data_IF_719046683745
#
_entry.id   IF_719046683745
#
_cell.length_a   1.000
_cell.length_b   1.000
_cell.length_c   1.000
_cell.angle_alpha   90.00
_cell.angle_beta   90.00
_cell.angle_gamma   90.00
#
_symmetry.space_group_name_H-M   'P 1'
#
loop_
_entity.id
_entity.type
_entity.pdbx_description
1 polymer ?
#
# COMPACT_ATOMS: atom_id res chain seq x y z
N UNK A 1 -8.13 -29.53 36.43
CA UNK A 1 -9.23 -28.74 37.88
C UNK A 1 -8.72 -27.80 38.35
N UNK A 2 -6.91 -27.04 38.46
CA UNK A 2 -6.66 -26.20 39.02
C UNK A 2 -6.13 -25.03 38.42
N UNK A 3 -6.40 -25.51 36.79
CA UNK A 3 -6.26 -24.24 36.12
C UNK A 3 -7.76 -23.39 35.42
N UNK A 4 -8.66 -23.80 35.72
CA UNK A 4 -9.84 -22.96 35.34
C UNK A 4 -10.36 -22.44 36.92
N UNK A 5 -9.82 -22.60 38.00
CA UNK A 5 -9.92 -21.86 38.94
C UNK A 5 -9.02 -20.42 39.19
N UNK A 6 -7.79 -20.89 38.34
CA UNK A 6 -7.07 -19.94 37.95
C UNK A 6 -7.34 -18.43 37.08
N UNK A 7 -8.64 -18.70 35.97
CA UNK A 7 -9.46 -17.86 34.79
C UNK A 7 -10.44 -17.67 35.34
N UNK A 8 -10.63 -18.00 36.05
CA UNK A 8 -12.25 -17.43 36.86
C UNK A 8 -11.95 -16.55 38.37
N UNK A 9 -10.85 -16.04 38.64
CA UNK A 9 -9.78 -15.21 39.48
C UNK A 9 -9.29 -14.10 38.77
N UNK A 10 -9.20 -14.26 37.57
CA UNK A 10 -8.70 -13.57 36.52
C UNK A 10 -9.93 -12.34 35.77
N UNK A 11 -11.46 -13.38 35.33
CA UNK A 11 -12.65 -12.74 34.75
C UNK A 11 -12.79 -12.30 35.95
N UNK A 12 -12.97 -12.36 37.14
CA UNK A 12 -13.87 -11.32 38.67
C UNK A 12 -13.13 -10.18 38.42
N UNK A 13 -11.82 -11.03 39.13
CA UNK A 13 -10.83 -9.07 38.86
C UNK A 13 -11.19 -8.19 37.56
N UNK A 14 -11.30 -8.75 36.38
CA UNK A 14 -11.70 -8.22 35.20
C UNK A 14 -12.72 -7.15 35.33
N UNK A 15 -13.79 -7.83 35.59
CA UNK A 15 -15.22 -7.89 36.06
C UNK A 15 -15.32 -6.45 37.35
N UNK A 16 -14.51 -6.54 37.87
CA UNK A 16 -14.34 -5.49 39.29
C UNK A 16 -14.11 -4.33 38.34
N UNK A 17 -12.55 -4.44 37.83
CA UNK A 17 -12.18 -3.26 37.13
C UNK A 17 -12.67 -2.58 36.28
N UNK A 18 -14.08 -3.48 35.53
CA UNK A 18 -14.33 -2.47 34.66
C UNK A 18 -15.80 -1.81 35.43
N UNK A 19 -16.19 -2.66 35.91
CA UNK A 19 -17.04 -1.54 36.63
C UNK A 19 -16.79 -0.61 37.81
N UNK A 20 -15.74 -0.52 38.54
CA UNK A 20 -14.84 0.50 39.06
C UNK A 20 -14.71 1.82 37.85
N UNK A 21 -14.45 1.37 37.14
CA UNK A 21 -14.55 2.87 35.90
C UNK A 21 -14.81 3.18 35.37
N UNK A 22 -16.69 1.69 34.97
CA UNK A 22 -17.85 2.54 34.65
C UNK A 22 -18.54 3.73 35.64
N UNK A 23 -17.83 3.64 36.43
CA UNK A 23 -17.99 4.92 37.87
C UNK A 23 -17.51 5.96 37.69
N UNK A 24 -16.53 6.24 36.44
CA UNK A 24 -15.38 7.34 36.14
C UNK A 24 -15.71 7.46 34.55
N UNK A 25 -16.24 8.68 33.71
CA UNK A 25 -16.62 8.81 32.69
C UNK A 25 -14.97 8.20 31.47
N UNK A 26 -15.04 7.37 30.71
CA UNK A 26 -14.06 6.60 30.16
C UNK A 26 -13.89 7.29 28.84
N UNK A 27 -12.88 7.55 28.57
CA UNK A 27 -12.94 7.59 26.73
C UNK A 27 -13.05 6.59 25.43
N UNK A 28 -13.36 6.87 24.77
CA UNK A 28 -13.93 5.90 23.83
C UNK A 28 -12.94 4.74 23.01
N UNK A 29 -11.72 5.54 23.31
CA UNK A 29 -10.33 4.40 23.04
C UNK A 29 -9.98 3.52 24.12
N UNK A 30 -10.28 3.77 24.90
CA UNK A 30 -9.99 2.66 26.01
C UNK A 30 -11.11 1.35 25.98
N UNK A 31 -12.76 1.74 25.24
CA UNK A 31 -13.75 0.90 25.20
C UNK A 31 -13.34 0.09 23.85
N UNK A 32 -12.71 0.95 22.91
CA UNK A 32 -12.01 -0.32 21.40
C UNK A 32 -10.98 -1.26 22.14
N UNK A 33 -10.05 -0.60 23.24
CA UNK A 33 -8.83 -1.39 23.89
C UNK A 33 -9.79 -2.77 24.20
N UNK A 34 -10.85 -2.29 25.57
CA UNK A 34 -10.95 -3.10 26.24
C UNK A 34 -11.75 -4.15 25.52
N UNK A 35 -12.70 -4.03 24.33
CA UNK A 35 -13.93 -4.68 23.27
C UNK A 35 -12.41 -5.78 21.94
N UNK A 36 -11.29 -5.51 22.00
CA UNK A 36 -10.25 -5.64 21.57
C UNK A 36 -9.85 -7.16 22.59
N UNK A 37 -9.27 -6.28 23.58
CA UNK A 37 -8.53 -7.78 24.77
C UNK A 37 -9.98 -8.75 25.10
N UNK A 38 -11.14 -8.35 24.96
CA UNK A 38 -12.16 -9.14 25.19
C UNK A 38 -12.40 -10.22 23.89
N UNK A 39 -12.37 -9.56 23.08
CA UNK A 39 -12.65 -10.78 21.48
C UNK A 39 -11.13 -11.51 21.90
N UNK A 40 -10.19 -11.01 22.11
CA UNK A 40 -9.32 -12.15 22.41
C UNK A 40 -8.76 -13.16 23.35
N UNK A 41 -10.03 -12.64 24.05
CA UNK A 41 -9.79 -13.80 25.53
C UNK A 41 -11.08 -14.79 25.00
N UNK A 42 -12.51 -14.09 24.24
CA UNK A 42 -13.08 -15.12 23.88
C UNK A 42 -12.72 -16.12 22.82
N UNK A 43 -11.77 -15.82 22.30
CA UNK A 43 -11.40 -16.49 20.83
C UNK A 43 -10.84 -17.16 20.64
N UNK A 44 -10.90 -18.61 19.83
CA UNK A 44 -10.63 -19.68 19.59
C UNK A 44 -9.06 -19.43 19.25
N UNK A 45 -7.95 -19.97 19.84
CA UNK A 45 -6.81 -19.82 19.01
C UNK A 45 -6.21 -20.86 18.37
N UNK A 46 -5.90 -19.94 17.20
CA UNK A 46 -5.52 -20.56 15.74
C UNK A 46 -4.56 -21.97 15.88
N UNK A 47 -4.75 -22.67 16.04
CA UNK A 47 -3.73 -24.32 16.06
C UNK A 47 -2.96 -23.98 15.28
N UNK A 48 -1.59 -25.29 15.50
CA UNK A 48 -0.67 -25.29 14.31
C UNK A 48 -0.81 -26.04 13.16
N UNK A 49 -2.04 -26.21 12.93
CA UNK A 49 -2.55 -27.17 11.50
C UNK A 49 -3.26 -25.80 10.31
N UNK A 50 -3.31 -24.51 10.84
CA UNK A 50 -3.95 -23.32 10.37
C UNK A 50 -2.64 -23.15 9.21
N UNK A 51 -2.71 -22.82 8.12
CA UNK A 51 -1.42 -22.62 7.13
C UNK A 51 -1.32 -21.20 7.31
N UNK A 52 -0.07 -20.30 8.33
CA UNK A 52 0.13 -19.40 8.09
C UNK A 52 1.10 -19.41 7.14
N UNK A 53 1.25 -17.75 6.64
CA UNK A 53 1.94 -17.25 5.42
C UNK A 53 3.06 -16.22 5.95
N UNK A 54 4.34 -16.64 6.31
CA UNK A 54 5.15 -15.36 6.51
C UNK A 54 5.57 -14.34 5.58
N UNK A 55 5.86 -13.28 5.54
CA UNK A 55 6.58 -12.51 4.77
C UNK A 55 7.74 -13.05 5.03
N UNK A 56 9.31 -13.29 4.20
CA UNK A 56 10.42 -13.65 4.56
C UNK A 56 11.54 -12.88 5.73
N UNK A 57 11.14 -11.85 5.59
CA UNK A 57 11.97 -11.11 7.29
C UNK A 57 11.04 -10.23 7.96
N UNK A 58 11.99 -10.21 9.23
CA UNK A 58 11.13 -9.64 10.34
C UNK A 58 12.38 -8.16 10.53
N UNK A 59 11.68 -7.51 11.34
CA UNK A 59 12.11 -6.14 11.81
C UNK A 59 12.26 -5.55 13.22
N UNK A 60 13.22 -5.45 13.33
CA UNK A 60 13.68 -4.94 14.56
C UNK A 60 13.71 -3.49 14.59
N UNK A 61 12.42 -2.89 15.01
CA UNK A 61 12.50 -1.08 15.14
C UNK A 61 12.81 -0.34 16.06
N UNK A 62 14.16 -0.17 16.25
CA UNK A 62 14.87 1.09 16.85
C UNK A 62 14.31 2.45 16.64
N UNK A 63 13.14 2.69 16.25
CA UNK A 63 12.75 3.98 16.39
C UNK A 63 11.85 3.94 17.79
N UNK A 64 11.67 2.54 18.14
CA UNK A 64 11.03 2.87 19.40
C UNK A 64 11.50 2.13 20.63
N UNK A 65 11.78 2.56 22.05
CA UNK A 65 12.67 2.45 23.28
C UNK A 65 11.45 1.73 24.63
N UNK A 66 11.80 0.60 24.45
CA UNK A 66 12.47 -0.41 24.03
C UNK A 66 12.44 -0.90 22.53
N UNK A 67 13.34 -1.52 21.42
CA UNK A 67 12.81 -1.61 20.02
C UNK A 67 12.08 -2.80 20.41
N UNK A 68 11.02 -2.41 19.35
CA UNK A 68 9.81 -3.21 18.36
C UNK A 68 10.25 -4.13 17.42
N UNK A 69 10.06 -5.41 18.14
CA UNK A 69 9.98 -6.56 16.87
C UNK A 69 8.36 -6.91 16.06
N UNK A 70 8.65 -6.49 14.45
CA UNK A 70 7.78 -6.75 13.60
C UNK A 70 7.57 -7.93 12.65
N UNK A 71 6.83 -8.76 13.00
CA UNK A 71 6.07 -9.98 12.03
C UNK A 71 5.17 -9.82 11.25
N UNK A 72 5.67 -9.93 9.53
CA UNK A 72 4.05 -10.11 9.07
C UNK A 72 3.94 -11.24 8.64
N UNK A 73 2.47 -11.12 8.19
CA UNK A 73 2.07 -12.67 8.13
C UNK A 73 1.17 -12.44 7.13
N UNK A 74 0.28 -13.08 6.27
CA UNK A 74 -0.69 -12.82 5.26
C UNK A 74 -1.92 -14.15 5.22
N UNK A 75 -2.77 -14.08 5.85
CA UNK A 75 -3.70 -15.23 6.10
C UNK A 75 -5.12 -15.05 5.40
N UNK A 76 -5.87 -16.13 4.79
CA UNK A 76 -7.40 -15.88 4.38
C UNK A 76 -7.97 -15.98 6.13
N UNK A 77 -8.85 -15.27 5.83
CA UNK A 77 -10.34 -15.09 6.31
C UNK A 77 -9.97 -15.50 8.40
N UNK A 78 -9.37 -14.91 8.96
CA UNK A 78 -9.60 -15.05 10.20
C UNK A 78 -10.70 -14.09 10.74
N UNK A 79 -11.51 -14.73 11.59
CA UNK A 79 -12.06 -13.94 12.34
C UNK A 79 -11.22 -13.04 13.23
N UNK A 80 -12.29 -11.77 13.79
CA UNK A 80 -11.35 -10.83 14.10
C UNK A 80 -11.46 -11.36 15.94
N UNK A 81 -11.31 -12.66 16.48
CA UNK A 81 -11.08 -13.12 17.17
C UNK A 81 -10.29 -13.70 17.70
N UNK A 82 -9.70 -14.48 16.39
CA UNK A 82 -8.55 -15.67 16.47
C UNK A 82 -7.42 -15.23 15.97
N UNK A 83 -6.43 -15.84 16.80
CA UNK A 83 -5.23 -15.50 17.44
C UNK A 83 -4.16 -16.05 17.32
N UNK A 84 -2.78 -16.08 17.01
CA UNK A 84 -1.77 -17.03 16.82
C UNK A 84 -0.85 -17.04 18.08
N UNK A 85 -0.76 -18.06 18.49
CA UNK A 85 0.14 -18.51 20.06
C UNK A 85 1.52 -19.05 19.06
N UNK A 86 2.84 -17.92 19.46
CA UNK A 86 3.94 -18.94 18.60
C UNK A 86 4.81 -18.92 19.81
N UNK A 87 5.79 -19.42 19.57
CA UNK A 87 7.03 -19.42 20.37
C UNK A 87 8.23 -19.04 19.51
N UNK A 88 9.19 -17.62 19.76
CA UNK A 88 10.00 -16.92 19.32
C UNK A 88 11.42 -17.45 20.26
N UNK A 89 12.38 -17.74 19.29
CA UNK A 89 13.82 -18.30 19.58
C UNK A 89 14.78 -17.48 19.20
N UNK A 90 15.85 -17.32 19.17
CA UNK A 90 17.03 -16.53 18.77
C UNK A 90 17.00 -16.65 17.56
N UNK A 91 17.12 -15.58 17.02
CA UNK A 91 17.40 -15.33 15.11
C UNK A 91 16.40 -15.64 14.44
N UNK A 92 14.99 -15.06 15.47
CA UNK A 92 13.80 -14.87 14.77
C UNK A 92 13.06 -16.22 14.21
N UNK A 93 13.68 -17.44 15.16
CA UNK A 93 13.16 -18.49 14.64
C UNK A 93 11.31 -18.48 15.27
N UNK A 94 9.96 -18.96 14.45
CA UNK A 94 8.84 -18.88 14.85
C UNK A 94 8.51 -20.25 14.90
N UNK A 95 7.88 -21.28 16.65
CA UNK A 95 7.47 -22.67 16.17
C UNK A 95 5.87 -22.39 16.35
N UNK A 96 5.43 -23.14 15.55
CA UNK A 96 4.29 -23.86 15.40
C UNK A 96 3.49 -24.73 15.77
N UNK A 97 3.69 -25.45 16.83
CA UNK A 97 3.54 -26.44 17.30
C UNK A 97 5.03 -27.12 16.86
N UNK A 98 4.59 -28.68 16.20
CA UNK A 98 6.19 -28.71 15.23
C UNK A 98 6.34 -28.13 14.22
N UNK A 99 5.79 -27.34 13.34
CA UNK A 99 6.39 -26.75 12.58
C UNK A 99 6.89 -25.27 12.99
N UNK A 100 7.99 -24.96 12.16
CA UNK A 100 8.99 -23.49 11.80
C UNK A 100 8.47 -22.99 10.97
N UNK A 101 9.17 -21.82 11.10
CA UNK A 101 9.62 -20.64 9.72
C UNK A 101 10.95 -19.85 10.52
N UNK A 102 11.86 -19.84 9.68
CA UNK A 102 13.08 -18.96 10.00
C UNK A 102 12.69 -17.63 9.00
N UNK A 103 13.39 -16.53 10.00
CA UNK A 103 13.09 -14.85 9.31
C UNK A 103 13.97 -14.36 9.14
N UNK A 104 14.64 -13.49 7.98
CA UNK A 104 15.83 -12.83 8.11
C UNK A 104 15.17 -11.77 8.89
N UNK A 105 16.28 -10.99 9.07
CA UNK A 105 16.25 -9.84 10.39
C UNK A 105 16.38 -8.71 10.14
N UNK A 106 15.85 -7.42 9.73
CA UNK A 106 16.54 -6.10 9.23
C UNK A 106 16.01 -5.35 10.57
N UNK A 107 17.21 -4.23 11.00
CA UNK A 107 17.18 -3.20 11.55
C UNK A 107 16.65 -1.74 11.15
N UNK A 108 15.46 -1.46 11.59
CA UNK A 108 15.24 0.19 11.23
C UNK A 108 14.98 0.91 12.42
N UNK A 109 15.81 1.87 11.77
CA UNK A 109 16.80 3.30 12.29
C UNK A 109 15.48 4.63 12.08
N UNK A 110 15.81 5.86 12.51
CA UNK A 110 15.20 6.80 12.32
C UNK A 110 15.84 7.10 10.71
N UNK A 111 15.33 8.04 10.23
CA UNK A 111 15.48 8.60 8.49
C UNK A 111 15.85 9.77 8.30
N UNK A 112 17.36 9.88 7.75
CA UNK A 112 17.81 11.03 7.62
C UNK A 112 18.08 12.09 6.14
N UNK A 113 18.04 10.69 5.46
CA UNK A 113 18.08 10.83 3.47
C UNK A 113 17.31 11.92 3.15
N UNK A 114 17.76 13.52 2.88
CA UNK A 114 16.58 14.28 2.18
C UNK A 114 16.20 14.21 0.54
N UNK A 115 14.73 14.11 0.95
CA UNK A 115 13.54 13.71 -0.55
C UNK A 115 12.46 12.89 -0.02
N UNK A 116 12.14 12.52 -0.87
CA UNK A 116 10.17 11.77 -0.76
C UNK A 116 10.85 10.42 -1.04
N UNK A 117 10.56 9.37 -0.31
CA UNK A 117 10.46 7.44 -1.09
C UNK A 117 8.98 7.41 -1.25
N UNK A 118 8.83 7.32 -2.83
CA UNK A 118 7.36 6.98 -3.32
C UNK A 118 7.05 5.68 -3.20
N UNK A 119 6.22 5.23 -2.04
CA UNK A 119 5.87 3.63 -2.53
C UNK A 119 4.51 3.32 -2.90
N UNK A 120 4.40 2.25 -3.45
CA UNK A 120 3.64 1.76 -5.01
C UNK A 120 3.14 0.57 -4.41
N UNK A 121 1.66 0.45 -4.21
CA UNK A 121 0.93 -0.65 -4.07
C UNK A 121 1.64 -1.95 -4.99
N UNK A 122 1.17 -3.16 -4.20
CA UNK A 122 1.33 -4.82 -5.10
C UNK A 122 0.32 -4.33 -7.08
N UNK A 123 1.91 -3.88 -8.28
CA UNK A 123 0.82 -3.70 -9.14
C UNK A 123 0.59 -5.12 -9.81
N UNK A 124 -0.83 -5.19 -9.98
CA UNK A 124 -1.63 -6.34 -10.41
C UNK A 124 -2.28 -6.16 -12.05
N UNK A 125 -2.22 -7.10 -12.88
CA UNK A 125 -2.33 -6.65 -14.30
C UNK A 125 -2.60 -5.15 -15.07
N UNK A 126 -1.55 -4.21 -14.62
CA UNK A 126 -1.23 -2.83 -15.03
C UNK A 126 -0.63 -2.84 -16.39
N UNK A 127 -1.66 -1.99 -16.88
CA UNK A 127 -1.35 -1.68 -18.59
C UNK A 127 -1.13 -0.29 -19.20
N UNK A 128 -1.11 0.81 -18.16
CA UNK A 128 -1.04 2.27 -18.39
C UNK A 128 0.57 2.61 -18.54
N UNK A 129 1.28 2.51 -19.53
CA UNK A 129 2.76 3.15 -19.58
C UNK A 129 2.91 4.46 -19.43
N UNK A 130 1.69 4.93 -19.92
CA UNK A 130 1.60 7.03 -19.89
C UNK A 130 1.82 7.23 -18.18
N UNK A 131 0.69 6.88 -17.85
CA UNK A 131 0.88 7.11 -16.14
C UNK A 131 1.68 6.91 -15.20
N UNK A 132 2.74 5.73 -15.73
CA UNK A 132 4.01 5.73 -15.24
C UNK A 132 5.36 6.68 -15.40
N UNK A 133 5.12 7.38 -16.31
CA UNK A 133 5.92 8.18 -17.14
C UNK A 133 5.09 9.61 -16.46
N UNK A 134 4.36 10.17 -16.53
CA UNK A 134 3.61 10.96 -15.72
C UNK A 134 3.55 11.10 -14.06
N UNK A 135 3.27 10.13 -13.97
CA UNK A 135 3.58 10.05 -12.04
C UNK A 135 5.24 10.06 -11.83
N UNK A 136 5.97 9.54 -12.03
CA UNK A 136 7.63 9.51 -12.07
C UNK A 136 8.07 11.13 -12.31
N UNK A 137 7.54 11.63 -13.37
CA UNK A 137 8.23 12.62 -13.71
C UNK A 137 7.42 13.81 -12.89
N UNK A 138 6.22 13.77 -12.40
CA UNK A 138 5.44 14.90 -11.57
C UNK A 138 5.98 14.52 -10.20
N UNK A 139 6.37 13.54 -10.28
CA UNK A 139 6.68 13.20 -8.39
C UNK A 139 8.12 13.38 -8.08
N UNK A 140 8.98 13.61 -9.13
CA UNK A 140 10.69 13.85 -9.12
C UNK A 140 10.45 15.42 -9.16
N UNK A 141 9.60 16.54 -9.95
CA UNK A 141 9.51 17.48 -9.68
C UNK A 141 9.18 18.57 -8.56
N UNK A 142 8.18 17.13 -7.59
CA UNK A 142 8.02 17.75 -6.53
C UNK A 142 8.71 17.12 -5.26
N UNK A 143 10.03 16.76 -5.57
CA UNK A 143 11.10 15.93 -4.55
C UNK A 143 11.17 14.51 -4.53
N UNK A 144 10.67 13.86 -4.87
CA UNK A 144 11.19 12.45 -5.15
C UNK A 144 12.49 11.93 -5.57
N UNK A 145 12.64 10.87 -4.62
CA UNK A 145 13.82 10.54 -5.10
C UNK A 145 14.48 9.14 -5.11
N UNK A 146 13.39 8.75 -4.67
CA UNK A 146 13.66 6.91 -4.80
C UNK A 146 11.77 6.43 -5.24
N UNK A 147 11.61 5.38 -6.03
CA UNK A 147 10.45 4.81 -6.17
C UNK A 147 10.18 3.54 -5.59
N UNK A 148 9.28 2.97 -4.93
CA UNK A 148 9.44 1.38 -4.62
C UNK A 148 8.48 0.83 -4.77
N UNK A 149 8.39 0.00 -5.96
CA UNK A 149 7.19 -0.70 -6.55
C UNK A 149 7.07 -2.28 -6.21
N UNK A 150 5.77 -1.98 -6.04
CA UNK A 150 5.70 -4.30 -5.41
C UNK A 150 4.89 -4.36 -6.73
N UNK A 151 5.65 -5.20 -7.76
CA UNK A 151 5.56 -5.54 -8.93
C UNK A 151 5.06 -6.94 -8.92
N UNK A 152 3.98 -7.87 -9.24
CA UNK A 152 3.23 -8.79 -9.39
C UNK A 152 3.28 -8.98 -10.94
N UNK A 153 2.08 -8.08 -11.92
CA UNK A 153 2.55 -8.34 -13.40
C UNK A 153 1.74 -7.52 -14.25
N UNK A 154 2.26 -6.82 -15.41
CA UNK A 154 1.74 -5.95 -16.55
C UNK A 154 2.64 -6.13 -17.63
N UNK A 155 1.75 -5.17 -18.37
CA UNK A 155 1.83 -5.93 -19.82
C UNK A 155 3.48 -5.23 -20.48
N UNK A 156 4.06 -6.06 -21.40
CA UNK A 156 5.48 -5.78 -21.24
C UNK A 156 5.83 -4.25 -22.21
N UNK A 157 5.02 -3.39 -22.57
CA UNK A 157 5.04 -1.69 -22.37
C UNK A 157 5.30 -1.33 -20.93
N UNK A 158 4.41 -1.70 -20.68
CA UNK A 158 4.38 -0.97 -19.16
C UNK A 158 5.56 -1.54 -18.49
N UNK A 159 6.31 -3.28 -18.31
CA UNK A 159 7.66 -3.30 -17.39
C UNK A 159 8.61 -2.98 -18.47
N UNK A 160 9.12 -2.65 -19.43
CA UNK A 160 9.69 -1.70 -20.16
C UNK A 160 9.61 -0.27 -19.55
N UNK A 161 8.92 0.39 -19.43
CA UNK A 161 8.82 1.83 -18.55
C UNK A 161 9.69 1.68 -17.12
N UNK A 162 8.86 0.52 -16.57
CA UNK A 162 9.41 0.15 -14.95
C UNK A 162 11.09 -0.38 -15.40
N UNK A 163 11.58 -1.01 -16.20
CA UNK A 163 12.63 -1.76 -16.32
C UNK A 163 13.89 0.05 -16.34
N UNK A 164 13.18 0.46 -17.58
CA UNK A 164 13.94 1.74 -17.79
C UNK A 164 14.28 2.55 -17.00
N UNK A 165 13.33 2.67 -15.69
CA UNK A 165 13.31 3.80 -14.90
C UNK A 165 14.40 3.34 -13.17
N UNK A 166 13.94 2.00 -13.31
CA UNK A 166 14.87 0.73 -12.59
C UNK A 166 16.33 1.13 -13.08
N UNK A 167 16.82 0.75 -14.55
CA UNK A 167 17.82 0.99 -14.91
C UNK A 167 18.60 2.41 -14.60
N UNK A 168 18.00 3.18 -14.32
CA UNK A 168 18.02 4.51 -13.93
C UNK A 168 18.68 5.10 -12.44
N UNK A 169 18.52 3.83 -11.88
CA UNK A 169 18.52 3.91 -10.88
C UNK A 169 17.14 4.86 -9.47
N UNK A 170 16.34 4.85 -10.38
CA UNK A 170 15.09 5.87 -9.70
C UNK A 170 14.33 4.64 -9.10
N UNK A 171 13.85 3.54 -9.63
CA UNK A 171 12.59 2.74 -9.52
C UNK A 171 13.22 1.85 -8.89
N UNK A 172 13.06 0.98 -7.48
CA UNK A 172 13.35 0.20 -7.12
C UNK A 172 12.24 -0.84 -7.26
N UNK A 173 11.98 -2.08 -7.40
CA UNK A 173 11.02 -3.19 -8.49
C UNK A 173 11.47 -4.06 -6.94
N UNK A 174 10.10 -4.04 -6.15
CA UNK A 174 10.09 -5.41 -5.42
C UNK A 174 9.31 -6.37 -6.23
N UNK A 175 9.75 -7.60 -6.21
CA UNK A 175 8.65 -8.65 -6.73
C UNK A 175 7.72 -8.94 -5.59
N UNK A 176 6.88 -8.47 -6.20
CA UNK A 176 5.62 -9.33 -5.67
C UNK A 176 4.80 -10.97 -5.89
N UNK A 177 5.35 -11.83 -6.09
CA UNK A 177 5.33 -13.17 -6.44
C UNK A 177 3.56 -13.45 -6.09
N UNK A 178 2.96 -14.13 -7.30
CA UNK A 178 1.74 -15.18 -6.08
C UNK A 178 2.16 -15.64 -4.82
N UNK A 179 1.56 -16.01 -4.34
CA UNK A 179 1.60 -16.62 -2.67
C UNK A 179 1.43 -18.17 -3.17
N UNK A 180 2.58 -18.84 -2.19
CA UNK A 180 2.90 -20.03 -2.54
C UNK A 180 1.40 -21.45 -2.21
N UNK A 181 1.00 -22.02 -3.25
CA UNK A 181 0.61 -23.22 -2.60
C UNK A 181 0.34 -23.85 -1.33
N UNK A 182 -0.57 -23.86 -0.60
CA UNK A 182 -0.76 -24.97 0.46
C UNK A 182 -0.49 -26.48 -0.09
N UNK A 183 0.43 -26.98 1.09
CA UNK A 183 0.91 -28.76 0.58
C UNK A 183 -0.67 -29.44 0.44
N UNK A 184 -0.56 -29.98 -0.12
CA UNK A 184 -1.55 -31.40 -0.95
C UNK A 184 -2.56 -31.67 -0.02
N UNK A 185 -2.28 -32.07 1.22
CA UNK A 185 -3.15 -32.81 2.23
C UNK A 185 -3.89 -31.54 3.07
N UNK A 186 -4.01 -29.86 2.80
CA UNK A 186 -4.73 -29.33 3.36
C UNK A 186 -5.41 -28.26 2.02
N UNK A 187 -4.57 -28.10 0.87
CA UNK A 187 -5.14 -27.14 -0.02
C UNK A 187 -6.84 -27.46 -0.03
N UNK A 188 -7.44 -28.90 0.23
CA UNK A 188 -8.45 -28.79 -0.68
C UNK A 188 -9.38 -28.66 0.63
N UNK A 189 -9.07 -27.56 1.94
CA UNK A 189 -9.42 -27.45 2.92
C UNK A 189 -9.47 -25.59 2.90
N UNK A 190 -9.00 -25.32 1.80
CA UNK A 190 -8.62 -23.60 2.14
C UNK A 190 -8.37 -23.05 0.69
N UNK A 191 -9.35 -22.46 -0.52
CA UNK A 191 -8.92 -21.57 -0.97
C UNK A 191 -7.49 -21.06 -1.22
N UNK A 192 -6.97 -21.20 -2.85
CA UNK A 192 -5.58 -20.58 -2.75
C UNK A 192 -6.16 -19.32 -2.38
N UNK A 193 -4.57 -18.51 -1.32
CA UNK A 193 -4.35 -17.12 -1.47
C UNK A 193 -4.61 -16.34 -2.08
N UNK A 194 -3.78 -16.00 -3.54
CA UNK A 194 -4.08 -15.37 -4.38
C UNK A 194 -5.61 -15.04 -4.60
N UNK A 195 -6.47 -15.75 -4.61
CA UNK A 195 -7.83 -15.50 -4.89
C UNK A 195 -8.61 -14.64 -3.75
N UNK A 196 -7.64 -14.13 -2.67
CA UNK A 196 -8.69 -13.99 -0.92
C UNK A 196 -7.53 -12.49 -0.51
N UNK A 197 -6.63 -12.25 -0.92
CA UNK A 197 -5.87 -11.29 -0.28
C UNK A 197 -5.53 -10.19 -0.72
N UNK A 198 -6.20 -9.41 -1.71
CA UNK A 198 -5.54 -8.43 -3.26
C UNK A 198 -5.44 -6.96 -1.61
N UNK A 199 -6.44 -6.69 -1.03
CA UNK A 199 -6.38 -5.81 -0.16
C UNK A 199 -5.48 -5.65 1.25
N UNK A 200 -5.66 -6.99 1.75
CA UNK A 200 -4.79 -7.35 2.62
C UNK A 200 -2.83 -7.04 1.91
N UNK A 201 -2.66 -7.50 1.35
CA UNK A 201 -1.83 -7.49 0.24
C UNK A 201 -1.14 -6.19 0.04
N UNK A 202 -1.84 -5.10 -0.04
CA UNK A 202 -1.69 -4.01 -0.27
C UNK A 202 -1.36 -3.00 1.35
N UNK A 203 -2.26 -3.73 2.00
CA UNK A 203 -1.68 -3.18 3.61
C UNK A 203 -0.36 -3.76 4.19
N UNK A 204 -0.33 -4.74 3.26
CA UNK A 204 1.06 -5.87 3.78
C UNK A 204 2.40 -4.56 3.40
N UNK A 205 2.05 -4.76 2.09
CA UNK A 205 3.64 -3.95 1.21
C UNK A 205 3.73 -2.43 1.52
N UNK A 206 2.63 -1.90 1.90
CA UNK A 206 2.56 -0.59 1.75
C UNK A 206 3.44 -0.70 3.38
N UNK A 207 3.03 -1.61 4.73
CA UNK A 207 3.61 -1.30 5.76
C UNK A 207 5.35 -1.90 5.53
N UNK A 208 5.70 -2.72 5.06
CA UNK A 208 6.80 -3.19 4.54
C UNK A 208 7.79 -2.16 3.92
N UNK A 209 7.12 -1.07 3.12
CA UNK A 209 7.75 -0.32 2.67
C UNK A 209 7.73 0.62 3.56
N UNK A 210 6.88 1.54 4.22
CA UNK A 210 7.75 2.87 4.88
C UNK A 210 8.65 2.16 5.81
N UNK A 211 8.43 0.64 6.69
CA UNK A 211 9.79 0.54 6.81
C UNK A 211 11.27 0.43 6.13
N UNK A 212 11.17 0.26 4.79
CA UNK A 212 12.78 0.30 4.13
C UNK A 212 12.61 1.87 3.16
N UNK A 213 11.88 2.85 3.87
CA UNK A 213 12.38 4.25 3.17
C UNK A 213 13.45 4.73 3.91
N UNK A 214 14.19 5.09 3.14
CA UNK A 214 15.56 5.66 3.07
C UNK A 214 15.65 7.60 3.67
N UNK A 215 14.39 8.29 2.88
CA UNK A 215 14.32 9.63 2.60
C UNK A 215 13.77 10.07 3.96
N UNK A 216 13.73 11.25 4.29
CA UNK A 216 13.08 11.75 5.43
C UNK A 216 11.43 12.05 5.61
N UNK A 217 10.98 12.04 4.50
CA UNK A 217 9.84 11.83 3.87
C UNK A 217 9.18 11.23 3.25
N UNK A 218 7.60 9.95 3.06
CA UNK A 218 7.29 8.96 2.60
C UNK A 218 5.69 9.65 2.15
N UNK A 219 5.17 8.73 1.06
CA UNK A 219 3.90 8.95 0.72
C UNK A 219 3.59 7.12 0.04
N UNK A 220 2.55 6.70 0.35
CA UNK A 220 1.64 5.57 -0.51
C UNK A 220 0.61 5.71 -1.46
N UNK A 221 0.88 6.96 -2.80
CA UNK A 221 -0.33 6.71 -3.84
C UNK A 221 -0.20 5.84 -4.87
N UNK A 222 -1.03 5.89 -5.50
CA UNK A 222 -1.57 5.09 -6.69
C UNK A 222 -0.86 5.66 -8.10
N UNK A 223 -0.33 4.49 -9.25
CA UNK A 223 0.39 5.31 -9.97
C UNK A 223 -0.31 6.35 -10.89
N UNK A 224 -1.59 6.49 -10.80
CA UNK A 224 -2.62 7.74 -11.31
C UNK A 224 -2.68 9.06 -10.04
N UNK A 225 -2.12 9.31 -9.28
CA UNK A 225 -1.95 10.44 -8.40
C UNK A 225 -0.76 10.75 -8.15
N UNK A 226 -0.90 12.09 -7.94
CA UNK A 226 0.30 13.45 -7.34
C UNK A 226 0.19 13.98 -6.06
N UNK A 227 0.91 14.19 -5.41
CA UNK A 227 0.56 15.27 -4.06
C UNK A 227 1.19 16.43 -4.89
N UNK A 228 0.53 17.62 -4.69
CA UNK A 228 1.30 18.93 -4.99
C UNK A 228 0.68 20.07 -3.88
N UNK A 229 1.22 20.54 -3.57
CA UNK A 229 1.41 22.15 -2.96
C UNK A 229 0.20 23.49 -3.56
N UNK A 230 0.11 23.99 -3.21
CA UNK A 230 -0.86 25.50 -3.40
C UNK A 230 0.48 25.79 -4.01
N UNK A 231 1.70 26.27 -3.47
CA UNK A 231 3.01 27.03 -3.82
C UNK A 231 4.29 26.21 -3.35
N UNK A 232 5.24 26.10 -4.55
CA UNK A 232 6.56 25.41 -4.78
C UNK A 232 6.33 23.74 -4.71
N UNK A 233 7.20 23.13 -4.37
CA UNK A 233 7.34 21.55 -4.10
C UNK A 233 7.03 21.17 -3.24
N UNK A 234 6.71 20.00 -3.12
CA UNK A 234 6.50 18.81 -1.87
C UNK A 234 6.97 18.98 -0.97
N UNK A 235 8.37 18.51 -1.12
CA UNK A 235 9.54 18.52 -0.19
C UNK A 235 9.54 19.63 0.22
N UNK A 236 9.60 20.74 -0.23
CA UNK A 236 9.81 21.92 0.43
C UNK A 236 8.64 22.34 1.63
N UNK A 237 7.68 22.00 1.18
CA UNK A 237 6.49 22.58 2.16
C UNK A 237 6.11 21.06 3.15
N UNK A 238 6.96 20.50 2.66
CA UNK A 238 6.55 19.36 4.06
C UNK A 238 7.78 19.74 4.99
N UNK A 239 9.47 19.93 4.46
CA UNK A 239 10.13 20.10 5.36
C UNK A 239 9.61 21.37 6.28
N UNK A 240 9.11 22.51 5.94
CA UNK A 240 8.51 23.97 6.15
C UNK A 240 7.77 23.54 7.35
N UNK A 241 6.81 22.64 6.92
CA UNK A 241 5.39 22.24 8.30
C UNK A 241 5.42 21.08 8.93
N UNK A 242 6.66 20.13 8.92
CA UNK A 242 7.18 19.08 9.49
C UNK A 242 7.75 19.00 10.69
N UNK A 243 9.12 20.48 9.83
CA UNK A 243 10.12 19.82 10.84
C UNK A 243 10.60 20.59 12.06
N UNK A 244 10.46 20.04 13.26
CA UNK A 244 10.63 20.87 14.28
C UNK A 244 9.29 20.62 15.17
N UNK A 245 8.20 20.18 14.58
CA UNK A 245 7.07 20.11 14.93
C UNK A 245 6.08 19.02 15.20
N UNK A 246 4.81 19.13 15.85
CA UNK A 246 4.21 17.44 16.11
C UNK A 246 3.66 16.97 14.72
N UNK A 247 3.44 17.99 13.27
CA UNK A 247 2.77 16.87 12.29
C UNK A 247 3.69 16.22 11.89
N UNK A 248 3.28 14.83 11.68
CA UNK A 248 3.51 13.74 11.59
C UNK A 248 3.20 13.56 9.69
N UNK A 249 2.34 14.10 10.00
CA UNK A 249 1.32 13.69 8.27
C UNK A 249 1.03 14.83 7.85
N UNK A 250 1.11 15.24 6.30
CA UNK A 250 0.34 16.45 5.88
C UNK A 250 -1.16 15.49 4.42
N UNK A 251 -2.08 15.78 5.04
CA UNK A 251 -3.41 14.99 4.05
C UNK A 251 -3.70 16.09 3.05
N UNK A 252 -3.89 15.62 2.04
CA UNK A 252 -4.52 16.25 0.60
C UNK A 252 -5.70 15.98 0.05
N UNK A 253 -6.71 16.82 0.15
CA UNK A 253 -7.97 16.50 -0.47
C UNK A 253 -7.81 15.92 -2.01
N UNK A 254 -8.65 15.26 -2.68
CA UNK A 254 -8.54 14.37 -3.56
C UNK A 254 -9.30 15.10 -4.62
N UNK A 255 -8.58 15.65 -6.15
CA UNK A 255 -9.05 16.63 -7.25
C UNK A 255 -9.21 15.31 -8.43
N UNK A 256 -9.84 14.51 -8.91
CA UNK A 256 -10.15 14.29 -10.22
C UNK A 256 -9.63 15.31 -11.24
N UNK A 257 -8.76 14.77 -11.89
CA UNK A 257 -8.54 15.96 -13.25
C UNK A 257 -8.26 14.64 -14.59
N UNK A 258 -8.95 15.49 -15.71
CA UNK A 258 -8.46 15.17 -17.06
C UNK A 258 -7.94 15.85 -18.14
N UNK A 259 -7.39 15.39 -19.17
CA UNK A 259 -6.76 16.19 -19.76
C UNK A 259 -7.36 16.40 -21.00
N UNK A 260 -6.79 17.16 -22.12
CA UNK A 260 -7.47 17.44 -23.49
C UNK A 260 -6.48 18.25 -23.95
N UNK A 261 -5.09 17.04 -25.06
CA UNK A 261 -5.54 15.81 -25.64
C UNK A 261 -5.47 15.15 -24.33
N UNK A 262 -5.72 13.78 -24.14
CA UNK A 262 -5.17 12.75 -22.97
C UNK A 262 -3.97 12.36 -22.87
N UNK A 263 -3.47 11.71 -21.72
CA UNK A 263 -2.41 11.00 -21.84
C UNK A 263 -1.96 10.13 -22.70
N UNK A 264 -2.74 9.28 -22.94
CA UNK A 264 -3.04 7.98 -23.56
C UNK A 264 -2.62 8.03 -25.29
N UNK A 265 -2.50 9.28 -25.64
CA UNK A 265 -2.06 9.73 -26.64
C UNK A 265 -0.63 9.72 -26.72
N UNK A 266 -0.13 9.55 -25.91
CA UNK A 266 1.77 9.62 -25.60
C UNK A 266 1.95 11.31 -25.27
N UNK A 267 1.48 12.05 -25.86
CA UNK A 267 1.74 13.77 -26.36
C UNK A 267 1.71 14.16 -24.77
N UNK A 268 0.99 14.30 -23.96
CA UNK A 268 1.06 14.86 -22.83
C UNK A 268 0.96 16.27 -22.53
N UNK A 269 0.47 16.78 -23.52
CA UNK A 269 0.71 18.25 -23.57
C UNK A 269 -0.68 18.64 -22.80
N UNK A 270 -1.94 17.90 -22.52
CA UNK A 270 -3.29 18.03 -21.73
C UNK A 270 -2.59 18.27 -20.25
N UNK A 271 -1.78 18.17 -19.77
CA UNK A 271 -0.76 18.18 -18.54
C UNK A 271 -0.82 19.54 -18.18
N UNK A 272 -0.20 20.59 -19.18
CA UNK A 272 -0.23 21.91 -19.17
C UNK A 272 -1.61 23.05 -18.39
N UNK A 273 -2.88 22.11 -18.72
CA UNK A 273 -3.81 22.75 -18.35
C UNK A 273 -4.80 21.58 -18.04
N UNK A 274 -4.79 21.38 -16.87
CA UNK A 274 -5.66 20.37 -16.43
C UNK A 274 -7.25 20.71 -16.10
N UNK A 275 -8.30 19.83 -16.51
CA UNK A 275 -9.26 20.20 -15.81
C UNK A 275 -9.85 19.74 -14.77
N UNK A 276 -10.52 19.99 -13.72
CA UNK A 276 -10.58 19.45 -12.42
C UNK A 276 -12.24 18.99 -12.42
N UNK A 277 -12.37 17.61 -12.12
CA UNK A 277 -14.06 17.25 -11.66
C UNK A 277 -14.38 17.44 -10.33
N UNK A 278 -15.64 17.87 -10.08
CA UNK A 278 -16.39 17.66 -8.75
C UNK A 278 -16.73 16.16 -8.86
N UNK A 279 -15.54 15.63 -7.78
CA UNK A 279 -15.84 14.28 -7.19
C UNK A 279 -15.15 14.34 -5.94
N UNK A 280 -16.06 14.25 -4.84
CA UNK A 280 -14.97 13.58 -3.42
C UNK A 280 -14.84 12.53 -4.07
N UNK A 281 -13.83 12.49 -3.40
CA UNK A 281 -13.01 11.03 -3.07
C UNK A 281 -11.68 10.42 -2.14
N UNK A 282 -11.41 9.52 -1.67
CA UNK A 282 -10.11 9.36 -0.67
C UNK A 282 -9.22 10.35 -0.75
N UNK A 283 -8.73 10.86 0.40
CA UNK A 283 -7.35 11.69 0.11
C UNK A 283 -6.30 11.19 0.18
N UNK A 284 -5.15 11.31 0.01
CA UNK A 284 -3.98 10.72 0.22
C UNK A 284 -2.90 12.15 1.27
N UNK A 285 -1.58 11.20 1.42
CA UNK A 285 -0.55 11.87 2.32
C UNK A 285 0.65 11.58 2.13
N UNK A 286 1.75 12.98 2.36
CA UNK A 286 3.09 12.53 2.67
C UNK A 286 3.03 12.91 4.04
N UNK A 287 4.12 11.71 4.69
CA UNK A 287 4.48 11.65 6.10
C UNK A 287 5.80 12.07 6.42
N UNK A 288 6.18 12.12 7.87
CA UNK A 288 7.57 12.16 8.59
C UNK A 288 7.74 10.63 8.53
N UNK A 289 9.11 9.51 7.76
CA UNK A 289 9.17 8.56 7.41
C UNK A 289 9.90 8.30 9.17
N UNK A 290 10.62 9.24 9.54
CA UNK A 290 10.92 8.62 11.44
C UNK A 290 10.10 8.28 12.44
N UNK A 291 8.80 9.31 11.68
CA UNK A 291 7.38 8.44 13.03
C UNK A 291 6.26 8.51 12.74
N UNK A 292 6.12 7.43 11.09
CA UNK A 292 5.25 6.73 11.32
C UNK A 292 5.35 5.51 11.79
N UNK A 293 4.03 4.97 12.16
CA UNK A 293 3.97 3.45 12.82
C UNK A 293 3.83 2.67 12.08
N UNK A 294 1.99 3.20 11.46
CA UNK A 294 1.47 1.91 10.68
C UNK A 294 1.33 2.79 9.50
N UNK A 295 1.19 2.41 8.41
CA UNK A 295 0.75 3.34 6.98
C UNK A 295 -0.67 2.67 6.53
N UNK A 296 -1.74 3.66 6.08
CA UNK A 296 -3.14 2.98 5.49
C UNK A 296 -3.45 3.89 4.09
N UNK A 297 -4.42 3.42 3.47
CA UNK A 297 -4.43 3.79 1.76
C UNK A 297 -4.73 5.09 1.72
N UNK A 298 -5.04 5.60 2.62
CA UNK A 298 -5.77 7.02 2.68
C UNK A 298 -5.51 8.28 3.55
N UNK A 299 -5.44 7.48 4.71
CA UNK A 299 -4.48 8.14 5.62
C UNK A 299 -3.55 7.34 6.46
N UNK A 300 -3.14 8.13 7.18
CA UNK A 300 -1.74 7.62 8.28
C UNK A 300 -2.90 7.12 9.68
N UNK A 301 -2.34 5.59 9.95
CA UNK A 301 -3.04 5.00 11.25
C UNK A 301 -2.32 5.47 12.33
N UNK A 302 -1.18 5.40 12.80
CA UNK A 302 -0.83 5.91 13.57
C UNK A 302 1.26 6.09 13.45
N UNK A 303 1.31 6.70 15.01
CA UNK A 303 2.52 7.26 14.74
C UNK A 303 3.39 6.62 15.91
N UNK A 304 4.75 6.59 15.70
CA UNK A 304 5.54 6.03 16.89
C UNK A 304 5.89 7.05 18.38
N UNK A 305 5.34 7.91 17.95
CA UNK A 305 5.14 8.75 19.04
C UNK A 305 3.38 9.10 18.79
N UNK A 306 2.74 8.89 19.96
CA UNK A 306 1.61 9.57 19.98
C UNK A 306 0.96 10.83 20.44
N UNK A 307 1.88 11.22 20.50
CA UNK A 307 1.90 13.24 20.38
C UNK A 307 1.73 13.48 19.09
N UNK A 308 2.17 12.80 18.18
CA UNK A 308 2.24 13.20 16.60
C UNK A 308 0.87 13.24 15.87
N UNK A 309 0.68 14.60 15.54
CA UNK A 309 -1.27 14.85 14.94
C UNK A 309 -0.82 14.70 13.07
N UNK A 310 -1.38 14.43 12.51
CA UNK A 310 -1.98 14.45 11.23
C UNK A 310 -2.88 16.18 10.84
N UNK A 311 -2.11 16.53 10.36
CA UNK A 311 -3.24 17.93 9.54
C UNK A 311 -3.92 18.09 8.14
N UNK A 312 -4.42 18.70 7.96
CA UNK A 312 -4.93 19.22 6.74
C UNK A 312 -3.92 20.19 5.90
N UNK A 313 -3.46 20.10 4.28
CA UNK A 313 -2.57 19.98 3.35
C UNK A 313 -3.29 21.40 2.87
N UNK A 314 -2.40 22.46 2.76
CA UNK A 314 -2.52 23.48 1.29
C UNK A 314 -1.98 23.05 -0.30
N UNK A 315 -3.22 22.52 -0.44
CA UNK A 315 -2.85 21.58 -1.87
C UNK A 315 -3.89 20.62 -2.31
N UNK A 316 -3.54 20.13 -3.21
CA UNK A 316 -4.51 19.07 -3.78
C UNK A 316 -3.29 17.65 -3.93
N UNK A 317 -4.33 16.52 -3.86
CA UNK A 317 -4.15 15.03 -4.87
C UNK A 317 -4.70 15.10 -5.94
N UNK A 318 -3.45 15.06 -6.91
CA UNK A 318 -4.18 14.82 -8.33
C UNK A 318 -4.28 13.87 -8.79
N UNK A 319 -5.76 13.14 -8.84
CA UNK A 319 -6.05 12.06 -9.34
C UNK A 319 -6.36 12.08 -10.81
N UNK A 320 -5.22 11.42 -11.84
CA UNK A 320 -5.83 11.36 -13.19
C UNK A 320 -6.08 10.03 -13.69
N UNK A 321 -7.39 9.64 -13.15
CA UNK A 321 -7.65 7.85 -13.93
C UNK A 321 -7.67 7.91 -15.21
N UNK A 322 -7.71 6.82 -15.79
CA UNK A 322 -8.14 6.46 -17.24
C UNK A 322 -9.65 7.03 -17.70
N UNK A 323 -10.10 6.52 -16.95
CA UNK A 323 -11.83 6.92 -17.14
C UNK A 323 -12.72 8.52 -17.10
N UNK A 324 -11.76 9.36 -16.82
CA UNK A 324 -11.99 10.96 -16.02
C UNK A 324 -12.52 11.83 -17.19
N UNK A 325 -12.13 11.20 -18.11
CA UNK A 325 -12.84 12.12 -19.07
C UNK A 325 -14.18 11.53 -19.55
N UNK A 326 -14.55 10.01 -19.61
CA UNK A 326 -15.96 9.28 -19.69
C UNK A 326 -16.96 9.88 -18.43
N UNK A 327 -16.43 10.65 -17.64
CA UNK A 327 -17.38 10.71 -16.11
C UNK A 327 -18.22 12.28 -16.56
N UNK A 328 -19.00 12.34 -17.02
CA UNK A 328 -19.69 13.25 -17.49
C UNK A 328 -20.09 14.09 -15.82
N UNK A 329 -18.97 14.57 -15.71
CA UNK A 329 -18.64 15.66 -14.26
C UNK A 329 -18.76 16.81 -14.77
N UNK A 330 -19.12 17.51 -13.40
CA UNK A 330 -19.27 19.19 -13.50
C UNK A 330 -17.50 19.69 -13.60
N UNK A 331 -16.68 20.38 -14.76
CA UNK A 331 -15.53 21.08 -14.63
C UNK A 331 -15.82 22.41 -14.02
N UNK A 332 -14.64 22.42 -12.95
CA UNK A 332 -13.88 23.60 -12.40
C UNK A 332 -12.60 24.13 -12.83
N UNK A 333 -12.18 25.26 -12.44
CA UNK A 333 -11.19 25.80 -12.00
C UNK A 333 -10.41 25.41 -11.21
N UNK A 334 -8.88 25.27 -10.88
CA UNK A 334 -8.33 25.11 -9.77
C UNK A 334 -6.72 25.66 -10.05
N UNK A 335 -6.05 26.14 -9.24
CA UNK A 335 -4.85 26.83 -9.64
C UNK A 335 -3.62 25.43 -9.20
N UNK A 336 -4.65 24.57 -8.86
CA UNK A 336 -2.90 23.21 -8.78
C UNK A 336 -2.26 23.26 -10.12
N UNK A 337 -1.17 22.67 -10.27
CA UNK A 337 -0.22 22.37 -11.56
C UNK A 337 0.48 20.96 -10.93
N UNK A 338 0.80 20.27 -12.19
CA UNK A 338 1.20 18.76 -11.70
C UNK A 338 3.00 19.50 -11.41
N UNK A 339 3.53 20.12 -12.35
CA UNK A 339 4.73 20.78 -12.38
C UNK A 339 4.69 22.08 -11.36
N UNK A 340 6.04 22.32 -10.55
CA UNK A 340 6.11 23.37 -9.92
C UNK A 340 6.60 24.44 -10.79
N UNK A 341 7.31 23.56 -11.75
CA UNK A 341 8.05 24.61 -12.79
C UNK A 341 7.29 24.61 -14.23
N UNK A 342 8.35 24.89 -14.97
CA UNK A 342 7.89 25.55 -16.60
C UNK A 342 7.30 23.37 -16.95
N UNK A 343 6.44 23.47 -17.15
CA UNK A 343 5.59 22.51 -17.99
C UNK A 343 6.26 21.91 -19.06
N UNK A 344 6.29 22.52 -20.12
CA UNK A 344 7.03 22.80 -21.62
C UNK A 344 8.40 21.76 -21.44
N UNK A 345 8.99 22.01 -20.16
CA UNK A 345 10.04 21.20 -20.40
C UNK A 345 9.95 19.83 -19.93
N UNK A 346 8.98 19.64 -18.77
CA UNK A 346 8.72 18.15 -18.56
C UNK A 346 7.67 17.22 -19.59
N UNK A 347 6.98 18.02 -20.12
CA UNK A 347 6.12 17.10 -21.40
C UNK A 347 6.94 16.84 -22.45
N UNK A 348 8.15 17.68 -22.42
CA UNK A 348 9.61 16.75 -23.66
C UNK A 348 10.01 16.07 -23.47
N UNK A 349 10.16 16.25 -21.99
CA UNK A 349 10.90 14.75 -21.35
C UNK A 349 10.22 13.59 -21.05
N UNK A 350 8.95 13.91 -21.01
CA UNK A 350 8.56 12.68 -21.19
C UNK A 350 7.64 12.14 -22.69
N UNK A 351 8.04 12.91 -23.56
CA UNK A 351 7.97 12.88 -25.28
C UNK A 351 8.92 12.14 -25.58
N UNK A 352 10.14 12.65 -25.33
CA UNK A 352 11.51 12.48 -25.58
C UNK A 352 12.18 10.77 -24.52
N UNK A 353 11.08 10.39 -23.61
CA UNK A 353 11.41 9.64 -22.88
C UNK A 353 10.52 7.87 -23.42
N UNK A 354 9.45 8.54 -23.79
CA UNK A 354 8.18 7.57 -24.70
C UNK A 354 9.07 7.46 -25.67
N UNK A 355 9.84 8.21 -26.37
CA UNK A 355 10.64 7.60 -27.99
C UNK A 355 11.79 6.72 -27.60
N UNK A 356 12.44 7.15 -26.58
CA UNK A 356 13.70 6.70 -26.23
C UNK A 356 13.37 5.05 -25.72
N UNK A 357 12.37 4.81 -25.11
CA UNK A 357 11.93 3.42 -24.54
C UNK A 357 11.39 2.91 -25.37
N UNK A 358 11.08 3.05 -26.66
CA UNK A 358 10.62 2.22 -27.73
C UNK A 358 10.88 2.27 -28.82
N UNK A 359 12.13 3.07 -29.16
CA UNK A 359 12.55 3.56 -30.37
C UNK A 359 12.01 3.98 -31.37
N UNK A 360 11.22 4.78 -30.91
CA UNK A 360 10.53 5.83 -31.99
C UNK A 360 9.09 5.48 -32.05
N UNK A 361 8.85 4.25 -31.61
CA UNK A 361 7.44 3.69 -32.23
C UNK A 361 6.93 3.46 -31.13
N UNK A 362 5.76 4.14 -30.67
CA UNK A 362 5.00 4.56 -29.40
C UNK A 362 4.23 3.60 -29.66
N UNK A 363 3.76 2.71 -28.48
CA UNK A 363 2.64 1.78 -28.57
C UNK A 363 1.51 2.47 -28.43
N UNK A 364 0.35 2.06 -29.49
CA UNK A 364 -1.11 2.67 -29.72
C UNK A 364 -1.83 1.93 -28.23
N UNK A 365 -2.42 2.97 -27.44
CA UNK A 365 -3.23 2.47 -26.62
C UNK A 365 -4.06 1.63 -26.63
N UNK A 366 -4.36 0.60 -25.35
CA UNK A 366 -5.94 -0.18 -25.73
C UNK A 366 -6.14 0.03 -24.71
N UNK A 367 -8.10 -0.08 -24.32
CA UNK A 367 -8.90 -0.39 -23.11
C UNK A 367 -8.92 -1.94 -22.82
N UNK A 368 -8.71 -2.66 -23.99
CA UNK A 368 -9.04 -4.63 -24.01
C UNK A 368 -8.81 -4.94 -22.56
N UNK A 369 -7.42 -4.78 -21.84
CA UNK A 369 -6.99 -5.45 -20.69
C UNK A 369 -7.43 -5.16 -18.93
N UNK A 370 -7.53 -3.24 -19.62
CA UNK A 370 -8.79 -2.90 -18.78
C UNK A 370 -10.49 -3.41 -18.28
N UNK A 371 -10.68 -3.30 -20.02
CA UNK A 371 -12.53 -3.67 -20.10
C UNK A 371 -12.32 -4.98 -19.60
N UNK A 372 -11.54 -5.80 -19.86
CA UNK A 372 -11.42 -7.55 -19.00
C UNK A 372 -11.24 -7.62 -17.67
N UNK A 373 -10.84 -6.60 -17.29
CA UNK A 373 -10.37 -6.83 -16.12
C UNK A 373 -11.58 -6.46 -15.09
N UNK A 374 -12.77 -5.40 -15.42
CA UNK A 374 -13.86 -4.55 -15.15
C UNK A 374 -14.87 -5.56 -15.00
N UNK A 375 -15.04 -6.74 -16.50
CA UNK A 375 -15.81 -7.74 -16.46
C UNK A 375 -15.69 -8.89 -15.79
N UNK A 376 -14.71 -9.23 -15.27
CA UNK A 376 -14.18 -10.42 -14.18
C UNK A 376 -14.33 -9.73 -13.05
N UNK A 377 -13.89 -8.33 -12.80
CA UNK A 377 -14.11 -7.79 -11.44
C UNK A 377 -15.89 -7.72 -11.14
N UNK A 378 -16.71 -7.35 -11.98
CA UNK A 378 -18.03 -7.83 -12.26
C UNK A 378 -19.09 -8.74 -11.71
N UNK A 379 -18.41 -9.40 -12.36
CA UNK A 379 -18.29 -11.22 -12.16
C UNK A 379 -18.64 -11.99 -10.69
N UNK A 380 -17.22 -11.18 -10.29
CA UNK A 380 -16.56 -11.58 -8.59
C UNK A 380 -17.87 -10.77 -7.83
N UNK A 381 -17.83 -9.77 -7.98
CA UNK A 381 -19.16 -8.99 -7.40
C UNK A 381 -20.73 -9.05 -6.69
N UNK A 382 -20.85 -9.95 -8.26
CA UNK A 382 -22.12 -10.42 -8.43
C UNK A 382 -22.33 -11.82 -7.61
N UNK A 383 -21.41 -12.68 -7.12
CA UNK A 383 -21.19 -13.95 -6.50
C UNK A 383 -21.74 -13.70 -5.23
N UNK A 384 -22.84 -14.70 -4.83
CA UNK A 384 -23.29 -14.95 -3.58
C UNK A 384 -22.28 -15.04 -2.34
N UNK A 385 -21.32 -15.44 -2.52
CA UNK A 385 -19.71 -15.47 -1.90
C UNK A 385 -18.84 -14.59 -1.68
N UNK A 386 -19.45 -13.28 -1.15
CA UNK A 386 -18.38 -12.20 -1.61
C UNK A 386 -17.40 -12.02 -0.02
N UNK A 387 -17.30 -13.02 1.01
CA UNK A 387 -15.98 -12.74 1.49
C UNK A 387 -14.85 -13.34 0.77
N UNK A 388 -13.63 -12.34 1.25
CA UNK A 388 -12.33 -12.47 0.83
C UNK A 388 -12.21 -13.22 -0.44
N UNK A 389 -12.83 -12.10 -1.45
CA UNK A 389 -12.37 -12.25 -3.11
C UNK A 389 -11.50 -11.13 -3.00
N UNK A 390 -10.55 -11.42 -4.51
CA UNK A 390 -9.52 -11.03 -4.31
C UNK A 390 -9.16 -11.21 -6.43
N UNK A 391 -8.88 -10.14 -7.06
CA UNK A 391 -8.98 -9.88 -8.40
C UNK A 391 -7.86 -10.78 -8.87
N UNK A 392 -6.67 -10.40 -8.13
CA UNK A 392 -5.41 -11.18 -8.68
C UNK A 392 -5.18 -12.26 -9.17
N UNK A 393 -6.18 -13.33 -8.34
CA UNK A 393 -6.30 -14.79 -8.20
C UNK A 393 -7.10 -15.23 -9.38
N UNK A 394 -8.27 -14.17 -8.96
CA UNK A 394 -9.79 -15.18 -9.79
C UNK A 394 -9.79 -14.67 -10.95
N UNK A 395 -9.47 -13.20 -11.44
CA UNK A 395 -9.06 -13.17 -12.67
C UNK A 395 -7.85 -13.81 -13.61
N UNK A 396 -7.24 -14.37 -13.06
CA UNK A 396 -5.91 -14.48 -14.04
C UNK A 396 -6.25 -15.34 -15.02
N UNK A 397 -7.21 -16.33 -15.50
CA UNK A 397 -7.41 -17.30 -16.35
C UNK A 397 -7.81 -15.88 -17.53
N UNK A 398 -8.53 -15.10 -17.65
CA UNK A 398 -9.13 -14.08 -17.94
C UNK A 398 -8.38 -13.27 -18.61
N UNK A 399 -7.45 -12.89 -17.69
CA UNK A 399 -6.53 -11.62 -18.33
C UNK A 399 -5.25 -12.61 -18.48
N UNK A 400 -4.92 -13.61 -18.80
CA UNK A 400 -3.65 -14.29 -19.63
C UNK A 400 -4.79 -14.79 -21.19
N UNK A 401 -5.97 -14.41 -21.24
CA UNK A 401 -6.61 -14.39 -22.77
C UNK A 401 -6.31 -13.40 -23.56
N UNK A 402 -5.82 -11.99 -22.97
CA UNK A 402 -6.36 -10.70 -23.24
C UNK A 402 -4.82 -10.13 -23.63
N UNK A 403 -3.72 -10.19 -22.78
CA UNK A 403 -2.29 -9.94 -23.08
C UNK A 403 -1.23 -10.72 -22.43
N UNK A 404 -0.33 -10.61 -23.16
CA UNK A 404 1.09 -11.31 -22.84
C UNK A 404 1.79 -10.85 -21.82
N UNK A 405 1.58 -11.12 -20.63
CA UNK A 405 1.73 -10.53 -19.23
C UNK A 405 3.09 -10.91 -18.53
N UNK A 406 3.93 -9.48 -18.51
CA UNK A 406 4.95 -9.95 -17.60
C UNK A 406 4.54 -10.29 -16.11
N UNK A 407 4.99 -11.23 -15.37
CA UNK A 407 4.67 -11.82 -14.11
C UNK A 407 5.68 -11.59 -13.51
N UNK A 408 6.04 -11.31 -12.47
CA UNK A 408 7.14 -11.00 -10.81
C UNK A 408 7.30 -12.45 -11.14
N UNK A 409 9.03 -12.89 -11.06
CA UNK A 409 9.93 -14.00 -10.65
C UNK A 409 9.28 -14.45 -9.44
N UNK A 410 9.11 -15.59 -9.14
CA UNK A 410 8.72 -16.76 -7.73
C UNK A 410 10.35 -17.04 -7.39
N UNK A 411 10.54 -15.45 -6.25
CA UNK A 411 11.53 -16.35 -5.36
C UNK A 411 10.41 -16.52 -3.78
N UNK A 412 10.88 -16.87 -3.14
CA UNK A 412 10.38 -17.64 -1.91
C UNK A 412 9.81 -15.97 -1.38
N UNK A 413 9.47 -15.39 -1.46
CA UNK A 413 8.80 -14.17 -0.35
C UNK A 413 7.79 -14.61 0.50
N UNK A 414 7.49 -15.30 0.33
CA UNK A 414 6.55 -15.90 1.36
C UNK A 414 6.43 -17.05 1.69
N UNK A 415 6.65 -17.15 3.18
CA UNK A 415 6.88 -18.67 3.68
C UNK A 415 5.70 -18.98 4.55
N UNK A 416 5.44 -20.54 4.07
CA UNK A 416 4.70 -21.64 4.81
C UNK A 416 5.69 -21.98 5.57
N UNK A 417 4.81 -21.84 7.39
CA UNK A 417 5.12 -23.21 7.82
C UNK A 417 5.10 -24.53 7.66
N UNK A 418 6.69 -24.67 7.49
CA UNK A 418 6.19 -26.75 7.51
C UNK A 418 6.29 -27.62 8.76
#
# INVERSE_FOLDING_TARGET
MRVIQRYKGVLVTLIIVVLIFYAYELDDEYLETVGELLSIVAGEPINSSFPITFYQSAYVDHRFDPPRLRIFTINKCLKNYQFLLADLHFNVTIHLGSRKVELNVEKIYKKATKGITVCLQPVYYFSHWQNILLFIEAWRAQGATRFIVYFHSATKETWKVLAYYRDLGLVEIKHWPSFPSFPVDIAYKYPRIDDSVLRNAYFLAMNICILDIKTTFGTVPDFDEVLVPTNGRLLDYAIKEMAGTKVGALIFDNHYVSFTPNIYSANFSGVASPKFRTLAWPSKYVFNASVIDIAQVHVPDSFTDPSMISIKADGALLHFRYDAESKNLTTTEKPYRFFPDNHSTHIKNMEDTAKKIFNGVIPKFSSKSNDALHECVNKIMKSEDKICVSTGGLCKAEMDKVEDWVYAKSEPLFLIAI
#
